data_IF_820227989193
#
_entry.id   IF_820227989193
#
_cell.length_a   1.000
_cell.length_b   1.000
_cell.length_c   1.000
_cell.angle_alpha   90.00
_cell.angle_beta   90.00
_cell.angle_gamma   90.00
#
_symmetry.space_group_name_H-M   'P 1'
#
loop_
_entity.id
_entity.type
_entity.pdbx_description
1 polymer ?
#
# COMPACT_ATOMS: atom_id res chain seq x y z
N UNK A 1 -20.17 -15.68 0.76
CA UNK A 1 -18.41 -16.31 0.42
C UNK A 1 -18.48 -16.46 2.18
N UNK A 2 -18.63 -17.22 2.83
CA UNK A 2 -18.14 -17.00 4.48
C UNK A 2 -16.21 -17.27 4.45
N UNK A 3 -15.83 -16.10 5.38
CA UNK A 3 -14.40 -15.80 5.93
C UNK A 3 -14.54 -16.82 7.01
N UNK A 4 -14.02 -18.18 7.00
CA UNK A 4 -13.62 -19.41 8.15
C UNK A 4 -12.46 -18.53 8.74
N UNK A 5 -12.45 -18.26 10.16
CA UNK A 5 -11.13 -17.91 10.74
C UNK A 5 -10.72 -16.86 10.89
N UNK A 6 -9.67 -16.24 11.92
CA UNK A 6 -8.97 -15.09 12.05
C UNK A 6 -8.23 -14.17 10.75
N UNK A 7 -8.15 -13.51 10.78
CA UNK A 7 -6.97 -12.58 9.85
C UNK A 7 -6.19 -12.51 10.98
N UNK A 8 -4.41 -13.07 10.29
CA UNK A 8 -3.72 -13.40 11.04
C UNK A 8 -2.18 -12.41 10.66
N UNK A 9 -2.36 -12.18 9.48
CA UNK A 9 -1.55 -11.65 8.49
C UNK A 9 -2.29 -10.62 7.38
N UNK A 10 -1.78 -9.31 7.00
CA UNK A 10 -2.40 -8.61 5.86
C UNK A 10 -0.73 -8.54 4.69
N UNK A 11 -0.60 -8.77 4.24
CA UNK A 11 0.60 -8.60 2.76
C UNK A 11 0.33 -7.33 1.66
N UNK A 12 0.79 -6.44 1.84
CA UNK A 12 0.22 -5.88 0.96
C UNK A 12 1.34 -5.28 0.21
N UNK A 13 1.72 -5.69 -1.48
CA UNK A 13 2.51 -5.82 -2.39
C UNK A 13 2.56 -5.41 -3.71
N UNK A 14 1.02 -4.64 -3.82
CA UNK A 14 0.82 -3.64 -4.59
C UNK A 14 1.28 -2.72 -5.34
N UNK A 15 1.97 -2.21 -5.75
CA UNK A 15 2.72 -1.14 -6.18
C UNK A 15 2.97 -0.48 -7.77
N UNK A 16 2.40 0.65 -8.23
CA UNK A 16 3.11 1.16 -9.69
C UNK A 16 4.06 2.45 -9.38
N UNK A 17 4.64 2.65 -10.75
CA UNK A 17 6.25 3.47 -10.97
C UNK A 17 5.24 4.74 -11.70
N UNK A 18 5.48 5.67 -11.73
CA UNK A 18 5.85 6.64 -12.82
C UNK A 18 7.54 6.59 -13.28
N UNK A 19 7.57 6.24 -14.56
CA UNK A 19 8.88 6.58 -15.09
C UNK A 19 9.07 8.25 -15.73
N UNK A 20 8.17 9.27 -15.34
CA UNK A 20 8.84 10.63 -16.08
C UNK A 20 9.31 11.20 -14.66
N UNK A 21 10.01 12.09 -15.29
CA UNK A 21 10.84 12.90 -14.13
C UNK A 21 9.70 14.59 -14.01
N UNK A 22 10.30 14.54 -12.75
CA UNK A 22 9.39 15.45 -11.76
C UNK A 22 8.35 17.39 -12.51
N UNK A 23 9.14 17.80 -13.78
CA UNK A 23 8.52 18.31 -14.80
C UNK A 23 7.48 18.14 -15.33
N UNK A 24 7.72 16.60 -15.73
CA UNK A 24 6.85 15.85 -16.65
C UNK A 24 5.75 15.32 -16.28
N UNK A 25 5.77 14.72 -14.81
CA UNK A 25 5.02 14.16 -14.32
C UNK A 25 3.32 14.95 -13.95
N UNK A 26 2.40 14.84 -14.36
CA UNK A 26 1.23 15.19 -14.53
C UNK A 26 0.36 14.61 -12.67
N UNK A 27 -0.75 15.75 -12.49
CA UNK A 27 -1.45 15.72 -11.29
C UNK A 27 -2.25 14.25 -11.31
N UNK A 28 -2.91 13.89 -12.60
CA UNK A 28 -3.61 12.58 -12.84
C UNK A 28 -2.31 11.62 -12.75
N UNK A 29 -1.06 11.62 -13.11
CA UNK A 29 -0.16 10.35 -12.72
C UNK A 29 0.23 10.42 -11.46
N UNK A 30 0.32 11.41 -11.05
CA UNK A 30 1.00 11.29 -9.24
C UNK A 30 0.03 10.81 -8.44
N UNK A 31 -1.67 11.49 -8.91
CA UNK A 31 -2.83 10.86 -8.25
C UNK A 31 -2.76 8.94 -8.64
N UNK A 32 -2.52 9.09 -9.70
CA UNK A 32 -2.77 7.64 -10.39
C UNK A 32 -1.42 6.28 -9.20
N UNK A 33 -0.18 7.26 -8.96
CA UNK A 33 0.92 6.15 -8.22
C UNK A 33 0.52 6.55 -6.63
N UNK A 34 -0.18 7.57 -6.39
CA UNK A 34 -0.53 7.65 -4.82
C UNK A 34 -1.40 6.83 -4.23
N UNK A 35 -2.69 7.06 -5.14
CA UNK A 35 -3.66 6.03 -5.03
C UNK A 35 -3.26 4.43 -4.91
N UNK A 36 -2.47 4.52 -5.68
CA UNK A 36 -2.02 2.82 -5.45
C UNK A 36 -1.58 2.42 -4.28
N UNK A 37 -0.16 3.02 -4.07
CA UNK A 37 0.68 2.52 -3.27
C UNK A 37 0.69 3.07 -2.05
N UNK A 38 0.12 4.35 -2.07
CA UNK A 38 -0.32 4.74 -0.07
C UNK A 38 -1.85 4.23 0.25
N UNK A 39 -3.11 5.17 -0.93
CA UNK A 39 -4.13 5.10 -0.46
C UNK A 39 -4.49 3.76 -0.14
N UNK A 40 -4.61 2.77 -1.15
CA UNK A 40 -4.43 1.18 -1.20
C UNK A 40 -3.87 0.56 0.00
N UNK A 41 -3.05 0.97 -0.01
CA UNK A 41 -2.40 0.25 1.56
C UNK A 41 -2.65 0.60 2.80
N UNK A 42 -3.52 2.19 2.59
CA UNK A 42 -3.98 2.73 4.04
C UNK A 42 -5.49 1.85 4.15
N UNK A 43 -6.16 1.94 2.82
CA UNK A 43 -7.36 1.54 2.98
C UNK A 43 -8.13 -0.21 3.41
N UNK A 44 -6.59 -0.70 3.24
CA UNK A 44 -6.51 -2.53 3.12
C UNK A 44 -6.25 -2.45 4.54
N UNK A 45 -5.47 -1.82 5.30
CA UNK A 45 -5.00 -1.71 6.88
C UNK A 45 -6.22 -1.13 7.29
N UNK A 46 -6.95 -0.47 7.17
CA UNK A 46 -8.26 0.33 7.61
C UNK A 46 -9.47 -0.64 8.21
N UNK A 47 -9.55 -2.01 7.07
CA UNK A 47 -10.40 -2.17 7.05
C UNK A 47 -9.88 -4.03 7.97
N UNK A 48 -8.69 -4.18 7.33
CA UNK A 48 -8.02 -4.97 8.02
C UNK A 48 -7.98 -5.32 9.54
N UNK A 49 -7.62 -4.18 10.08
CA UNK A 49 -7.16 -3.95 11.80
C UNK A 49 -8.76 -4.06 12.73
N UNK A 50 -9.35 -3.53 12.38
CA UNK A 50 -11.02 -4.03 13.19
C UNK A 50 -11.06 -5.58 13.03
N UNK A 51 -10.94 -6.78 12.68
CA UNK A 51 -11.19 -7.91 12.17
C UNK A 51 -9.25 -8.29 12.68
N UNK A 52 -8.32 -7.96 12.47
CA UNK A 52 -7.41 -8.67 13.81
C UNK A 52 -7.14 -8.46 15.22
N UNK A 53 -7.80 -7.10 15.55
CA UNK A 53 -7.97 -6.71 17.08
C UNK A 53 -9.18 -7.55 17.30
N UNK A 54 -10.51 -7.97 16.47
CA UNK A 54 -10.84 -9.51 17.31
C UNK A 54 -10.75 -10.35 17.34
N UNK A 55 -10.11 -10.65 16.61
CA UNK A 55 -9.13 -11.92 16.38
C UNK A 55 -7.62 -11.82 17.51
N UNK A 56 -7.67 -10.96 18.26
CA UNK A 56 -6.51 -10.98 19.27
C UNK A 56 -5.37 -10.98 18.74
N UNK A 57 -5.38 -9.73 17.54
CA UNK A 57 -3.73 -9.46 16.65
C UNK A 57 -3.83 -10.22 15.99
N UNK A 58 -2.77 -9.50 14.98
CA UNK A 58 -2.23 -9.60 13.47
C UNK A 58 -0.56 -8.90 13.17
N UNK A 59 -0.22 -9.16 11.96
CA UNK A 59 0.48 -8.22 11.62
C UNK A 59 0.40 -8.07 10.44
N UNK A 60 0.80 -6.58 9.84
CA UNK A 60 0.47 -5.92 8.33
C UNK A 60 2.57 -5.65 8.16
N UNK A 61 2.90 -6.18 6.83
CA UNK A 61 3.83 -6.00 5.99
C UNK A 61 3.41 -5.30 4.82
N UNK A 62 3.78 -4.08 5.01
CA UNK A 62 3.95 -3.32 3.62
C UNK A 62 5.04 -3.24 2.32
N UNK A 63 5.01 -4.26 1.38
CA UNK A 63 6.10 -3.87 0.95
C UNK A 63 6.32 -2.71 -0.20
N UNK A 64 7.98 -2.11 0.06
CA UNK A 64 8.39 -0.92 -0.67
C UNK A 64 9.49 -0.94 -1.01
N UNK A 65 10.24 0.01 -1.47
CA UNK A 65 11.11 -0.16 -2.00
C UNK A 65 12.45 0.72 -1.84
N UNK A 66 14.08 0.54 -2.14
CA UNK A 66 14.87 0.95 -1.82
C UNK A 66 14.58 2.85 -2.29
N UNK A 67 13.70 2.67 -3.26
CA UNK A 67 13.22 4.27 -3.51
C UNK A 67 12.70 5.03 -2.77
N UNK A 68 11.96 4.41 -1.51
CA UNK A 68 11.65 5.43 -0.30
C UNK A 68 12.58 6.02 0.50
N UNK A 69 13.88 5.66 0.28
CA UNK A 69 15.01 6.10 1.25
C UNK A 69 16.00 7.12 0.11
N UNK A 70 16.51 6.98 -0.87
CA UNK A 70 16.13 7.74 -1.72
C UNK A 70 16.01 7.91 -3.04
N UNK A 71 15.88 8.88 -3.86
CA UNK A 71 15.23 9.38 -5.07
C UNK A 71 16.49 9.16 -5.86
N UNK A 72 15.67 8.41 -7.34
CA UNK A 72 16.81 8.19 -8.12
C UNK A 72 16.29 9.68 -9.41
N UNK A 73 17.70 10.14 -9.11
CA UNK A 73 17.71 10.99 -11.01
C UNK A 73 17.52 10.57 -11.63
N UNK A 74 16.00 10.63 -12.38
CA UNK A 74 16.45 10.52 -14.17
C UNK A 74 16.17 11.49 -14.74
#
# INVERSE_FOLDING_TARGET
>A
MKIHGKLNVLVNVVGIASGLGVLETSEEEWDRVVATNLKGVFLMSKHAVPVMITGGGGVIINMSSAAGFAAHPS
#
